data_IF_873969499498
#
_entry.id   IF_873969499498
#
_cell.length_a   1.000
_cell.length_b   1.000
_cell.length_c   1.000
_cell.angle_alpha   90.00
_cell.angle_beta   90.00
_cell.angle_gamma   90.00
#
_symmetry.space_group_name_H-M   'P 1'
#
loop_
_entity.id
_entity.type
_entity.pdbx_description
1 polymer ?
#
# COMPACT_ATOMS: atom_id res chain seq x y z
N UNK A 1 21.80 -14.75 -10.92
CA UNK A 1 21.35 -13.63 -11.41
C UNK A 1 20.01 -13.63 -11.25
N UNK A 2 18.88 -13.22 -10.31
CA UNK A 2 17.51 -13.76 -10.50
C UNK A 2 16.58 -12.59 -10.25
N UNK A 3 16.37 -12.01 -10.51
CA UNK A 3 14.66 -11.36 -9.95
C UNK A 3 13.60 -11.60 -11.18
N UNK A 4 12.56 -12.81 -11.40
CA UNK A 4 11.21 -12.39 -11.34
C UNK A 4 10.69 -13.43 -11.30
N UNK A 5 9.32 -12.82 -10.48
CA UNK A 5 8.22 -13.53 -10.27
C UNK A 5 7.02 -12.43 -9.74
N UNK A 6 6.08 -11.87 -10.91
CA UNK A 6 4.98 -11.67 -10.42
C UNK A 6 4.18 -12.98 -10.07
N UNK A 7 2.99 -13.38 -9.17
CA UNK A 7 2.08 -14.30 -9.48
C UNK A 7 0.90 -13.79 -8.24
N UNK A 8 0.21 -12.96 -9.60
CA UNK A 8 -1.33 -12.93 -8.69
C UNK A 8 -2.33 -14.02 -9.14
N UNK A 9 -2.65 -14.54 -8.23
CA UNK A 9 -3.39 -16.28 -8.23
C UNK A 9 -4.92 -16.29 -7.42
N UNK A 10 -5.65 -14.97 -7.70
CA UNK A 10 -6.95 -14.94 -7.41
C UNK A 10 -8.09 -14.95 -8.54
N UNK A 11 -8.37 -16.18 -8.70
CA UNK A 11 -9.76 -16.38 -9.72
C UNK A 11 -9.87 -17.75 -9.15
N UNK A 12 -10.42 -18.37 -7.89
CA UNK A 12 -11.02 -19.18 -7.77
C UNK A 12 -10.06 -20.44 -7.55
N UNK A 13 -9.94 -20.80 -6.27
CA UNK A 13 -8.96 -21.41 -4.95
C UNK A 13 -9.77 -23.12 -5.73
N UNK A 14 -9.71 -24.04 -6.14
CA UNK A 14 -9.46 -25.81 -6.13
C UNK A 14 -7.99 -26.24 -6.24
N UNK A 15 -7.57 -26.56 -5.51
CA UNK A 15 -6.91 -28.61 -5.37
C UNK A 15 -5.66 -28.21 -6.29
N UNK A 16 -4.91 -28.30 -5.64
CA UNK A 16 -3.15 -29.15 -6.11
C UNK A 16 -2.84 -28.78 -7.05
N UNK A 17 -1.29 -28.34 -6.94
CA UNK A 17 -0.05 -28.29 -7.88
C UNK A 17 0.75 -29.17 -7.12
N UNK A 18 0.99 -30.42 -8.03
CA UNK A 18 1.99 -31.92 -7.94
C UNK A 18 3.07 -31.40 -8.55
N UNK A 19 4.22 -30.89 -8.30
CA UNK A 19 5.91 -31.27 -8.64
C UNK A 19 6.46 -30.20 -7.67
N UNK A 20 7.56 -30.44 -7.07
CA UNK A 20 9.21 -30.04 -6.99
C UNK A 20 9.66 -29.24 -5.85
N UNK A 21 10.28 -29.78 -5.41
CA UNK A 21 10.90 -29.20 -3.93
C UNK A 21 11.83 -27.60 -4.72
N UNK A 22 10.64 -26.40 -4.66
CA UNK A 22 11.35 -25.18 -4.69
C UNK A 22 10.78 -24.85 -3.09
N UNK A 23 11.70 -24.86 -2.50
CA UNK A 23 11.86 -23.74 -1.36
C UNK A 23 10.75 -22.55 -1.62
N UNK A 24 9.63 -22.78 -1.69
CA UNK A 24 8.82 -21.58 -1.70
C UNK A 24 9.05 -20.58 -0.76
N UNK A 25 9.92 -19.69 -1.26
CA UNK A 25 10.10 -18.18 -0.30
C UNK A 25 8.67 -17.70 -0.38
N UNK A 26 7.68 -18.46 0.50
CA UNK A 26 6.53 -17.77 0.95
C UNK A 26 6.26 -16.20 1.19
N UNK A 27 6.90 -15.08 0.20
CA UNK A 27 7.07 -14.07 0.17
C UNK A 27 6.24 -13.25 -0.33
N UNK A 28 4.92 -12.94 1.05
CA UNK A 28 4.05 -11.94 0.44
C UNK A 28 4.29 -11.37 -0.20
N UNK A 29 4.43 -10.18 -1.39
CA UNK A 29 5.16 -8.64 -1.49
C UNK A 29 3.59 -8.19 -2.36
N UNK A 30 2.40 -7.58 -1.06
CA UNK A 30 1.78 -6.78 -1.94
C UNK A 30 3.08 -5.01 -2.84
N UNK A 31 2.82 -5.27 -3.91
CA UNK A 31 3.71 -4.18 -4.44
C UNK A 31 2.86 -2.87 -5.09
N UNK A 32 2.57 -1.98 -4.23
CA UNK A 32 2.17 -0.72 -4.70
C UNK A 32 3.25 -0.29 -5.70
N UNK A 33 2.32 0.29 -7.34
CA UNK A 33 3.20 1.14 -7.90
C UNK A 33 2.89 2.24 -8.36
N UNK A 34 4.03 3.22 -8.05
CA UNK A 34 3.77 4.90 -8.18
C UNK A 34 4.56 5.16 -9.31
N UNK A 35 4.01 6.40 -10.11
CA UNK A 35 4.90 6.61 -11.02
C UNK A 35 5.55 7.42 -10.52
N UNK A 36 6.93 7.96 -11.23
CA UNK A 36 8.13 8.73 -10.75
C UNK A 36 7.18 10.05 -11.15
N UNK A 37 7.34 11.28 -10.38
CA UNK A 37 6.86 12.14 -10.99
C UNK A 37 7.85 12.83 -11.99
N UNK A 38 6.88 13.00 -13.50
CA UNK A 38 6.98 13.98 -14.52
C UNK A 38 6.98 15.57 -14.23
N UNK A 39 8.35 16.00 -15.11
CA UNK A 39 8.38 17.32 -15.02
C UNK A 39 7.04 17.50 -16.51
N UNK A 40 6.31 17.14 -16.71
CA UNK A 40 5.39 17.23 -17.62
C UNK A 40 4.15 18.05 -17.06
N UNK A 41 2.96 19.40 -17.41
CA UNK A 41 2.33 19.84 -17.08
C UNK A 41 1.03 18.97 -16.39
N UNK A 42 0.74 18.55 -15.37
CA UNK A 42 -0.37 17.55 -14.98
C UNK A 42 -1.50 18.62 -14.44
N UNK A 43 -2.85 17.85 -14.90
CA UNK A 43 -3.75 18.48 -14.34
C UNK A 43 -3.64 18.87 -13.07
N UNK A 44 -4.07 19.90 -12.34
CA UNK A 44 -4.37 20.31 -11.09
C UNK A 44 -6.01 19.80 -11.04
N UNK A 45 -6.02 19.39 -8.97
CA UNK A 45 -6.82 18.60 -8.43
C UNK A 45 -7.11 19.22 -7.28
N UNK A 46 -8.67 20.10 -7.18
CA UNK A 46 -9.08 20.43 -5.91
C UNK A 46 -9.55 19.63 -4.66
N UNK A 47 -8.53 20.27 -3.76
CA UNK A 47 -9.01 19.15 -2.35
C UNK A 47 -10.21 18.86 -2.21
N UNK A 48 -11.21 19.79 -2.87
CA UNK A 48 -12.99 18.98 -2.61
C UNK A 48 -12.98 17.84 -3.46
N UNK A 49 -12.28 18.07 -4.78
CA UNK A 49 -12.25 16.57 -5.67
C UNK A 49 -11.38 15.62 -4.75
N UNK A 50 -10.51 15.80 -3.57
CA UNK A 50 -9.85 14.55 -3.76
C UNK A 50 -10.64 14.24 -2.25
N UNK A 51 -11.47 15.12 -1.95
CA UNK A 51 -12.30 14.56 -0.50
C UNK A 51 -13.19 13.63 -0.91
N UNK A 52 -14.02 14.07 -2.16
CA UNK A 52 -15.23 13.17 -3.05
C UNK A 52 -14.42 12.10 -3.19
N UNK A 53 -13.26 11.89 -3.55
CA UNK A 53 -12.62 10.43 -4.45
C UNK A 53 -12.25 9.83 -3.55
N UNK A 54 -12.18 10.29 -2.24
CA UNK A 54 -11.15 9.36 -0.94
C UNK A 54 -12.61 8.97 -0.04
N UNK A 55 -13.54 9.32 -0.24
CA UNK A 55 -14.83 8.92 0.15
C UNK A 55 -15.76 7.60 -1.13
N UNK A 56 -15.18 7.94 -1.87
CA UNK A 56 -15.59 6.94 -2.94
C UNK A 56 -15.12 5.58 -2.91
N UNK A 57 -13.16 5.87 -2.59
CA UNK A 57 -12.91 4.37 -2.13
C UNK A 57 -12.45 3.77 -1.22
N UNK A 58 -13.06 4.74 -0.30
CA UNK A 58 -12.64 4.15 1.52
C UNK A 58 -13.69 2.97 1.88
N UNK A 59 -13.69 2.28 1.87
CA UNK A 59 -14.43 1.09 2.36
C UNK A 59 -15.03 0.88 3.85
N UNK A 60 -16.21 0.89 4.37
CA UNK A 60 -16.49 0.30 6.07
C UNK A 60 -17.03 1.67 6.02
N UNK A 61 -17.79 2.26 5.79
CA UNK A 61 -18.75 3.50 6.03
C UNK A 61 -18.45 4.61 6.18
N UNK A 62 -19.61 5.93 7.01
CA UNK A 62 -19.20 6.91 7.22
C UNK A 62 -18.01 7.29 7.89
N UNK A 63 -18.25 6.43 9.17
CA UNK A 63 -16.89 7.13 10.36
C UNK A 63 -15.58 6.71 9.95
N UNK A 64 -15.25 5.31 8.50
CA UNK A 64 -14.62 5.28 8.61
C UNK A 64 -13.99 6.63 7.37
N UNK A 65 -14.70 6.92 6.08
CA UNK A 65 -14.72 8.18 5.58
C UNK A 65 -14.37 9.49 6.00
N UNK A 66 -14.87 9.89 7.31
CA UNK A 66 -14.32 10.69 8.21
C UNK A 66 -12.86 11.07 8.57
N UNK A 67 -12.61 10.04 8.96
CA UNK A 67 -11.52 9.42 9.38
C UNK A 67 -10.72 9.41 8.14
N UNK A 68 -10.85 9.32 7.29
CA UNK A 68 -9.83 9.33 6.15
C UNK A 68 -9.33 10.47 5.95
N UNK A 69 -10.41 11.48 5.53
CA UNK A 69 -10.53 12.67 5.26
C UNK A 69 -10.04 13.77 6.11
N UNK A 70 -10.10 13.25 7.70
CA UNK A 70 -9.03 13.99 8.64
C UNK A 70 -7.79 13.81 8.84
N UNK A 71 -7.20 11.91 8.07
CA UNK A 71 -5.70 12.25 8.07
C UNK A 71 -5.27 12.86 6.62
N UNK A 72 -5.98 12.45 5.29
CA UNK A 72 -6.04 13.59 4.16
C UNK A 72 -5.48 15.15 4.55
N UNK A 73 -6.17 15.66 5.41
CA UNK A 73 -6.09 17.23 6.16
C UNK A 73 -5.07 17.67 6.61
N UNK A 74 -4.85 16.35 7.45
CA UNK A 74 -3.46 16.21 8.25
C UNK A 74 -2.29 16.43 7.35
N UNK A 75 -2.49 15.45 6.34
CA UNK A 75 -1.08 15.38 5.76
C UNK A 75 -1.07 16.01 4.53
N UNK A 76 -2.13 17.02 4.27
CA UNK A 76 -2.40 17.54 3.38
C UNK A 76 -1.80 19.30 4.03
N UNK A 77 -2.25 19.78 4.94
CA UNK A 77 -1.68 20.91 5.83
C UNK A 77 -0.01 20.28 6.19
N UNK A 78 0.32 19.25 6.28
CA UNK A 78 1.88 18.85 6.76
C UNK A 78 2.80 19.23 5.69
N UNK A 79 2.02 19.04 4.48
CA UNK A 79 2.97 18.91 2.76
C UNK A 79 2.70 20.25 2.57
N UNK A 80 1.69 20.79 2.01
CA UNK A 80 1.44 22.01 1.52
C UNK A 80 1.12 23.02 1.63
N UNK A 81 0.57 23.40 3.07
CA UNK A 81 0.64 24.87 3.63
C UNK A 81 0.36 24.72 5.66
N UNK A 82 0.86 25.66 5.76
CA UNK A 82 0.38 26.00 7.58
C UNK A 82 -0.69 25.94 7.65
N UNK A 83 -1.35 25.65 7.10
CA UNK A 83 -3.21 25.65 7.76
C UNK A 83 -4.00 25.36 7.13
N UNK A 84 -5.38 25.31 7.57
CA UNK A 84 -6.24 23.81 6.78
C UNK A 84 -6.64 24.54 5.52
N UNK A 85 -6.62 23.23 3.97
CA UNK A 85 -6.97 23.57 3.32
C UNK A 85 -8.47 24.05 3.36
N UNK A 86 -8.87 24.93 2.03
CA UNK A 86 -10.01 25.26 1.68
C UNK A 86 -10.74 24.26 0.62
N UNK A 87 -12.02 24.12 0.27
CA UNK A 87 -12.21 23.24 -0.60
C UNK A 87 -11.75 23.58 -2.14
N UNK A 88 -11.13 24.92 -2.57
CA UNK A 88 -10.85 25.15 -4.00
C UNK A 88 -9.30 25.18 -3.89
N UNK A 89 -8.86 24.49 -2.75
CA UNK A 89 -7.07 24.45 -3.23
C UNK A 89 -6.35 23.40 -4.05
N UNK A 90 -5.72 24.04 -5.27
CA UNK A 90 -5.31 23.12 -6.46
C UNK A 90 -3.70 22.95 -6.25
N UNK A 91 -3.76 21.68 -6.16
CA UNK A 91 -2.00 21.27 -6.45
C UNK A 91 -2.34 20.51 -7.44
N UNK A 92 -0.61 20.45 -8.45
CA UNK A 92 -0.55 19.16 -8.89
C UNK A 92 -0.87 17.95 -9.19
N UNK A 93 -1.45 17.31 -9.68
CA UNK A 93 -1.68 16.01 -9.47
C UNK A 93 -0.66 14.63 -8.71
N UNK A 94 0.81 14.98 -9.68
CA UNK A 94 1.85 14.74 -9.44
C UNK A 94 2.14 14.59 -8.07
N UNK A 95 1.89 16.15 -7.48
CA UNK A 95 2.07 15.79 -5.70
C UNK A 95 0.94 15.58 -5.09
N UNK A 96 0.00 15.36 -5.55
CA UNK A 96 -1.25 14.44 -4.70
C UNK A 96 -0.73 12.82 -4.64
N UNK A 97 0.07 12.73 -5.90
CA UNK A 97 0.21 11.29 -5.96
C UNK A 97 1.75 10.64 -4.80
N UNK A 98 2.52 12.15 -4.96
CA UNK A 98 3.25 11.66 -4.00
C UNK A 98 3.16 12.03 -2.47
N UNK A 99 1.80 12.56 -1.75
CA UNK A 99 1.63 13.29 -0.37
C UNK A 99 0.49 11.89 -0.92
N UNK A 100 -0.37 10.77 -0.78
CA UNK A 100 -0.68 9.95 -0.84
C UNK A 100 0.44 8.89 -0.87
N UNK A 101 1.54 8.46 -1.78
CA UNK A 101 2.60 8.02 -1.29
C UNK A 101 3.32 7.53 0.23
N UNK A 102 3.39 8.88 0.67
CA UNK A 102 3.48 9.30 1.77
C UNK A 102 2.99 9.07 3.18
N UNK A 103 1.78 9.21 3.12
CA UNK A 103 0.58 8.56 3.85
C UNK A 103 0.64 7.58 3.92
N UNK A 104 0.76 6.78 2.80
CA UNK A 104 0.49 5.32 3.05
C UNK A 104 1.85 4.13 3.17
N UNK A 105 3.16 5.29 3.57
CA UNK A 105 4.12 5.12 4.17
C UNK A 105 4.06 5.13 5.02
N UNK A 106 3.86 6.34 5.95
CA UNK A 106 3.65 6.23 7.39
C UNK A 106 2.78 5.12 7.99
N UNK A 107 1.45 5.36 7.28
CA UNK A 107 0.22 4.39 7.83
C UNK A 107 1.14 2.69 8.00
N UNK A 108 1.64 2.39 6.77
CA UNK A 108 2.39 0.99 7.19
C UNK A 108 3.30 1.18 7.94
N UNK A 109 4.05 2.08 8.06
CA UNK A 109 5.62 1.94 8.86
C UNK A 109 5.28 2.04 10.27
N UNK A 110 4.14 2.35 10.88
CA UNK A 110 3.32 2.35 12.17
C UNK A 110 3.13 1.14 12.57
N UNK A 111 3.15 0.38 11.57
CA UNK A 111 2.11 -1.00 11.69
C UNK A 111 3.42 -1.76 12.21
N UNK A 112 3.40 -2.24 14.05
CA UNK A 112 4.54 -3.47 14.23
C UNK A 112 4.52 -4.60 13.36
N UNK A 113 5.83 -5.33 12.70
CA UNK A 113 6.17 -6.35 12.10
C UNK A 113 5.54 -6.20 10.98
N UNK A 114 5.46 -4.82 10.20
CA UNK A 114 5.35 -4.76 8.95
C UNK A 114 6.69 -3.93 7.84
N UNK A 115 6.88 -4.67 7.44
CA UNK A 115 8.27 -4.49 6.26
C UNK A 115 8.19 -3.96 5.16
N UNK A 116 8.83 -2.54 5.13
CA UNK A 116 8.51 -1.80 3.67
C UNK A 116 9.94 -1.78 3.03
N UNK A 117 9.94 -2.07 1.35
CA UNK A 117 11.30 -2.04 0.65
C UNK A 117 10.71 -1.02 -0.61
N UNK A 118 11.52 0.30 -0.63
CA UNK A 118 10.91 1.20 -1.39
C UNK A 118 12.12 0.60 -2.66
N UNK A 119 11.64 0.10 -3.31
CA UNK A 119 12.76 0.66 -5.10
C UNK A 119 12.62 1.30 -5.98
N UNK A 120 13.15 1.68 -7.14
CA UNK A 120 12.91 2.55 -7.94
C UNK A 120 13.31 2.04 -9.11
N UNK A 121 12.66 1.47 -9.77
CA UNK A 121 13.19 0.84 -11.45
C UNK A 121 13.79 1.79 -12.22
N UNK A 122 14.80 1.71 -12.71
CA UNK A 122 15.58 2.39 -13.62
C UNK A 122 15.28 2.36 -15.35
N UNK A 123 14.99 1.44 -15.13
CA UNK A 123 14.74 0.68 -16.65
C UNK A 123 12.83 0.87 -17.09
N UNK A 124 12.99 2.28 -18.17
CA UNK A 124 11.92 2.78 -18.47
C UNK A 124 11.02 3.46 -17.46
N UNK A 125 10.24 5.05 -17.98
CA UNK A 125 10.11 5.57 -17.28
C UNK A 125 9.98 5.82 -16.15
N UNK A 126 10.67 5.12 -15.30
CA UNK A 126 10.69 5.66 -13.78
C UNK A 126 9.48 5.28 -13.14
N UNK A 127 9.57 4.11 -12.36
CA UNK A 127 8.91 3.63 -11.38
C UNK A 127 9.29 3.76 -9.95
N UNK A 128 8.43 3.69 -8.84
CA UNK A 128 8.37 3.68 -7.73
C UNK A 128 7.29 2.68 -7.53
N UNK A 129 8.76 1.49 -6.94
CA UNK A 129 8.01 0.42 -6.13
C UNK A 129 8.14 -0.16 -5.04
N UNK A 130 7.19 0.22 -4.04
CA UNK A 130 6.69 -0.15 -2.59
C UNK A 130 5.97 -1.45 -2.26
N UNK A 131 7.26 -2.55 -2.15
CA UNK A 131 6.90 -3.39 -1.67
C UNK A 131 6.70 -3.77 0.30
N UNK A 132 5.30 -4.43 0.42
CA UNK A 132 4.90 -4.55 1.46
C UNK A 132 5.26 -6.16 1.82
N UNK A 133 5.42 -6.40 3.12
CA UNK A 133 5.61 -8.01 3.44
C UNK A 133 5.12 -7.77 5.01
N UNK A 134 4.41 -8.21 5.74
CA UNK A 134 4.41 -8.62 6.73
C UNK A 134 4.86 -9.78 7.51
N UNK A 135 5.88 -9.42 8.45
CA UNK A 135 6.48 -10.64 9.22
C UNK A 135 5.39 -11.60 9.83
N UNK A 136 5.92 -12.73 10.05
CA UNK A 136 4.77 -13.98 10.69
C UNK A 136 4.22 -13.76 11.63
N UNK A 137 4.82 -12.68 12.74
CA UNK A 137 4.29 -12.35 13.81
C UNK A 137 2.85 -11.66 13.96
N UNK A 138 3.19 -10.31 13.09
CA UNK A 138 2.20 -9.36 12.16
C UNK A 138 0.49 -10.27 11.89
N UNK A 139 1.46 -11.31 11.09
CA UNK A 139 0.03 -12.10 10.50
C UNK A 139 -0.45 -13.58 11.55
N UNK A 140 0.24 -13.79 12.59
CA UNK A 140 -0.21 -14.47 13.37
C UNK A 140 -1.16 -13.92 14.31
N UNK A 141 -0.81 -12.30 14.47
CA UNK A 141 -1.23 -11.63 16.05
C UNK A 141 -2.88 -10.94 15.20
N UNK A 142 -3.10 -10.93 13.47
CA UNK A 142 -3.61 -10.79 12.85
C UNK A 142 -4.82 -11.62 12.76
N UNK A 143 -4.57 -13.28 12.49
CA UNK A 143 -5.52 -13.90 12.22
C UNK A 143 -6.10 -14.28 13.54
N UNK A 144 -5.16 -14.35 14.80
CA UNK A 144 -6.12 -14.60 15.96
C UNK A 144 -6.76 -13.80 16.31
N UNK A 145 -6.69 -12.61 16.12
CA UNK A 145 -7.87 -11.23 16.15
C UNK A 145 -8.74 -11.42 15.58
N UNK A 146 -8.95 -11.92 13.84
CA UNK A 146 -10.24 -12.28 13.10
C UNK A 146 -10.39 -13.62 13.21
N UNK A 147 -9.87 -14.45 13.86
CA UNK A 147 -10.54 -16.05 14.99
C UNK A 147 -10.72 -16.50 13.68
N UNK A 148 -9.66 -16.36 12.47
CA UNK A 148 -9.01 -16.93 10.98
C UNK A 148 -8.20 -18.22 11.69
N UNK A 149 -8.89 -19.90 10.74
CA UNK A 149 -8.18 -20.72 11.12
C UNK A 149 -7.13 -20.60 10.12
N UNK A 150 -6.16 -20.66 10.66
CA UNK A 150 -4.97 -20.66 9.38
C UNK A 150 -4.07 -21.81 9.53
N UNK A 151 -3.95 -23.17 8.95
CA UNK A 151 -3.52 -24.53 8.47
C UNK A 151 -2.24 -24.23 9.34
N UNK A 152 -1.71 -24.83 10.53
CA UNK A 152 -0.31 -24.73 11.14
C UNK A 152 0.55 -25.42 10.13
N UNK A 153 0.80 -24.72 9.69
CA UNK A 153 1.97 -25.67 8.32
C UNK A 153 3.57 -25.22 9.06
N UNK A 154 3.88 -26.00 9.67
CA UNK A 154 5.46 -26.18 9.74
C UNK A 154 6.23 -24.84 8.66
N UNK A 155 5.63 -24.98 7.73
CA UNK A 155 6.67 -24.20 6.66
C UNK A 155 7.04 -22.47 7.06
N UNK A 156 6.29 -22.30 8.10
CA UNK A 156 6.26 -20.74 8.74
C UNK A 156 7.17 -20.68 9.97
N UNK A 157 8.06 -21.96 10.30
CA UNK A 157 8.71 -21.88 11.44
C UNK A 157 9.96 -21.84 10.85
N UNK A 158 10.27 -20.72 10.44
CA UNK A 158 12.07 -20.14 10.02
C UNK A 158 12.60 -20.17 11.43
N UNK A 159 13.82 -21.37 11.46
CA UNK A 159 14.70 -21.60 12.32
C UNK A 159 15.56 -20.16 12.87
N UNK A 160 15.88 -20.09 14.10
CA UNK A 160 16.33 -19.07 14.59
C UNK A 160 17.63 -19.19 14.45
#
# INVERSE_FOLDING_TARGET
MSYNSVALGIVGSPGTSPRGEQHVLETFYYTLVFPVPSAREMPRISYADVCEMLRGVTAGGPAREARAVDELRAAWEAKFRSGAPMAQDMIPFSALQELMRDVIIARFSALPGMIIRPRTESQDKGRILLSFRPTLALLRATAERLKMRMPASSALEIDS
#
